data_IF_078962226503
#
_entry.id   IF_078962226503
#
_cell.length_a   1.000
_cell.length_b   1.000
_cell.length_c   1.000
_cell.angle_alpha   90.00
_cell.angle_beta   90.00
_cell.angle_gamma   90.00
#
_symmetry.space_group_name_H-M   'P 1'
#
loop_
_entity.id
_entity.type
_entity.pdbx_description
1 polymer ?
#
# COMPACT_ATOMS: atom_id res chain seq x y z
N UNK A 1 -32.23 -72.68 34.16
CA UNK A 1 -32.15 -71.16 33.99
C UNK A 1 -32.01 -70.47 35.65
N UNK A 2 -30.46 -70.30 35.32
CA UNK A 2 -29.71 -70.52 37.01
C UNK A 2 -29.81 -69.15 37.58
N UNK A 3 -30.94 -68.86 38.61
CA UNK A 3 -31.67 -67.67 39.41
C UNK A 3 -30.41 -66.46 39.22
N UNK A 4 -29.47 -67.06 39.58
CA UNK A 4 -28.35 -66.34 39.18
C UNK A 4 -27.90 -65.57 37.84
N UNK A 5 -28.31 -65.79 37.05
CA UNK A 5 -27.53 -64.98 35.54
C UNK A 5 -29.40 -64.34 35.27
N UNK A 6 -30.29 -64.61 35.99
CA UNK A 6 -31.59 -63.79 35.92
C UNK A 6 -31.37 -62.38 36.88
N UNK A 7 -30.61 -62.25 37.65
CA UNK A 7 -30.41 -61.40 38.51
C UNK A 7 -29.23 -60.43 38.10
N UNK A 8 -28.73 -60.82 37.64
CA UNK A 8 -27.72 -60.25 36.66
C UNK A 8 -28.27 -59.29 35.29
N UNK A 9 -28.78 -60.34 34.83
CA UNK A 9 -29.51 -59.71 33.37
C UNK A 9 -30.30 -58.68 33.76
N UNK A 10 -30.85 -58.27 35.11
CA UNK A 10 -31.79 -57.28 35.26
C UNK A 10 -30.60 -56.00 35.75
N UNK A 11 -29.71 -56.31 36.52
CA UNK A 11 -28.97 -55.31 36.69
C UNK A 11 -28.13 -54.43 35.54
N UNK A 12 -27.70 -55.42 34.90
CA UNK A 12 -27.25 -54.78 33.38
C UNK A 12 -28.78 -54.26 32.69
N UNK A 13 -29.62 -54.59 32.42
CA UNK A 13 -30.26 -53.65 32.33
C UNK A 13 -31.15 -52.55 33.01
N UNK A 14 -31.01 -52.48 34.72
CA UNK A 14 -31.82 -51.19 35.72
C UNK A 14 -30.17 -50.37 35.16
N UNK A 15 -28.61 -50.76 35.12
CA UNK A 15 -27.83 -50.07 34.40
C UNK A 15 -27.62 -49.32 33.50
N UNK A 16 -28.33 -49.84 31.93
CA UNK A 16 -28.91 -49.31 30.75
C UNK A 16 -29.57 -48.62 31.08
N UNK A 17 -30.49 -48.63 31.71
CA UNK A 17 -31.63 -47.71 32.05
C UNK A 17 -31.22 -46.02 33.26
N UNK A 18 -30.68 -46.53 33.80
CA UNK A 18 -29.58 -45.19 34.57
C UNK A 18 -28.84 -44.74 33.88
N UNK A 19 -28.09 -45.34 33.16
CA UNK A 19 -27.06 -44.38 32.14
C UNK A 19 -28.14 -43.89 31.15
N UNK A 20 -28.84 -44.32 30.28
CA UNK A 20 -29.88 -43.32 29.51
C UNK A 20 -30.51 -42.46 30.53
N UNK A 21 -30.89 -42.71 31.62
CA UNK A 21 -32.13 -41.75 32.23
C UNK A 21 -30.45 -40.23 32.42
N UNK A 22 -29.10 -40.83 32.47
CA UNK A 22 -28.54 -39.85 32.91
C UNK A 22 -27.84 -39.15 31.59
N UNK A 23 -27.98 -39.53 30.54
CA UNK A 23 -27.90 -38.88 29.45
C UNK A 23 -28.99 -38.24 29.05
N UNK A 24 -30.01 -38.72 29.16
CA UNK A 24 -31.21 -37.85 28.78
C UNK A 24 -31.08 -36.58 30.21
N UNK A 25 -30.79 -36.36 30.59
CA UNK A 25 -30.75 -35.49 31.59
C UNK A 25 -29.37 -34.59 31.62
N UNK A 26 -28.51 -35.33 30.63
CA UNK A 26 -27.64 -34.50 30.23
C UNK A 26 -28.05 -33.34 28.94
N UNK A 27 -28.61 -33.89 28.05
CA UNK A 27 -29.27 -33.40 26.54
C UNK A 27 -30.32 -32.04 27.39
N UNK A 28 -31.00 -32.96 28.20
CA UNK A 28 -32.21 -31.52 28.39
C UNK A 28 -31.34 -30.01 29.54
N UNK A 29 -30.38 -30.86 29.60
CA UNK A 29 -29.48 -29.56 30.50
C UNK A 29 -28.68 -28.45 29.36
N UNK A 30 -28.32 -29.22 28.56
CA UNK A 30 -27.75 -28.45 27.25
C UNK A 30 -28.87 -27.94 26.26
N UNK A 31 -29.79 -28.53 26.25
CA UNK A 31 -30.79 -27.79 25.22
C UNK A 31 -31.71 -26.71 26.02
N UNK A 32 -31.75 -26.80 27.41
CA UNK A 32 -32.40 -25.85 28.31
C UNK A 32 -30.97 -24.53 28.87
N UNK A 33 -29.84 -24.80 28.76
CA UNK A 33 -28.60 -24.23 28.87
C UNK A 33 -28.48 -22.64 27.45
N UNK A 34 -29.02 -23.48 26.45
CA UNK A 34 -29.16 -22.34 25.36
C UNK A 34 -30.52 -22.72 25.10
N UNK A 35 -31.26 -22.06 24.91
CA UNK A 35 -32.71 -21.41 24.63
C UNK A 35 -32.28 -21.04 23.54
N UNK A 36 -32.87 -21.95 22.13
CA UNK A 36 -33.14 -21.44 20.59
C UNK A 36 -32.91 -19.68 19.89
N UNK A 37 -33.28 -19.21 21.27
CA UNK A 37 -33.10 -17.76 21.28
C UNK A 37 -31.43 -17.01 21.34
N UNK A 38 -30.56 -17.80 21.90
CA UNK A 38 -29.00 -17.36 21.78
C UNK A 38 -28.53 -17.97 20.58
N UNK A 39 -28.57 -18.80 19.70
CA UNK A 39 -28.21 -19.07 18.62
C UNK A 39 -27.51 -18.31 18.14
N UNK A 40 -28.14 -16.96 17.84
CA UNK A 40 -27.98 -15.76 17.33
C UNK A 40 -26.87 -15.45 18.04
N UNK A 41 -26.92 -14.92 19.12
CA UNK A 41 -25.77 -14.51 20.17
C UNK A 41 -24.30 -15.34 19.62
N UNK A 42 -24.52 -16.37 19.75
CA UNK A 42 -23.27 -17.02 19.87
C UNK A 42 -22.80 -17.47 18.65
N UNK A 43 -23.41 -16.97 17.29
CA UNK A 43 -23.26 -16.86 15.99
C UNK A 43 -22.47 -16.07 15.85
N UNK A 44 -23.15 -14.84 16.49
CA UNK A 44 -22.35 -13.47 16.51
C UNK A 44 -21.15 -13.28 17.27
N UNK A 45 -20.81 -14.41 18.25
CA UNK A 45 -19.65 -14.09 18.83
C UNK A 45 -18.63 -15.16 18.12
N UNK A 46 -18.88 -16.31 17.43
CA UNK A 46 -18.01 -17.22 16.40
C UNK A 46 -17.36 -15.95 15.16
N UNK A 47 -18.36 -15.47 14.78
CA UNK A 47 -18.33 -14.43 13.62
C UNK A 47 -16.84 -13.48 14.37
N UNK A 48 -17.24 -12.58 15.58
CA UNK A 48 -16.41 -11.99 16.09
C UNK A 48 -14.82 -12.33 16.44
N UNK A 49 -15.05 -13.80 16.66
CA UNK A 49 -13.74 -14.50 17.10
C UNK A 49 -13.03 -14.79 15.41
N UNK A 50 -13.56 -15.14 14.82
CA UNK A 50 -13.25 -15.11 13.49
C UNK A 50 -12.65 -13.93 12.76
N UNK A 51 -13.04 -12.42 12.84
CA UNK A 51 -12.50 -11.38 12.66
C UNK A 51 -11.72 -11.64 13.38
N UNK A 52 -11.22 -10.98 14.26
CA UNK A 52 -10.01 -11.02 15.91
C UNK A 52 -9.12 -12.10 14.67
N UNK A 53 -9.46 -13.45 14.60
CA UNK A 53 -7.94 -14.48 14.59
C UNK A 53 -7.38 -13.89 12.91
N UNK A 54 -7.94 -13.64 12.10
CA UNK A 54 -7.96 -12.78 11.02
C UNK A 54 -7.25 -11.89 11.21
N UNK A 55 -7.60 -10.83 12.07
CA UNK A 55 -6.87 -9.73 12.11
C UNK A 55 -5.16 -9.83 12.71
N UNK A 56 -5.39 -10.81 13.81
CA UNK A 56 -4.17 -12.00 14.39
C UNK A 56 -2.90 -11.94 13.13
N UNK A 57 -3.48 -12.40 12.48
CA UNK A 57 -2.79 -13.10 11.38
C UNK A 57 -2.27 -12.32 9.94
N UNK A 58 -2.68 -10.71 10.01
CA UNK A 58 -2.22 -9.84 9.65
C UNK A 58 -1.47 -8.70 10.16
N UNK A 59 -1.69 -9.28 11.32
CA UNK A 59 -0.55 -8.48 12.30
C UNK A 59 0.44 -8.98 12.28
N UNK A 60 0.28 -10.36 12.22
CA UNK A 60 1.91 -11.08 11.83
C UNK A 60 2.52 -11.17 10.81
N UNK A 61 1.20 -11.07 10.01
CA UNK A 61 2.13 -10.47 8.04
C UNK A 61 3.17 -9.49 8.85
N UNK A 62 2.17 -8.84 9.10
CA UNK A 62 3.45 -7.67 8.94
C UNK A 62 4.53 -7.13 9.92
N UNK A 63 4.33 -8.00 11.16
CA UNK A 63 5.69 -7.88 11.80
C UNK A 63 6.73 -9.03 11.05
N UNK A 64 6.31 -9.88 10.58
CA UNK A 64 7.44 -10.68 9.65
C UNK A 64 8.00 -9.67 8.64
N UNK A 65 7.45 -8.76 7.95
CA UNK A 65 7.31 -7.83 7.12
C UNK A 65 8.71 -6.87 7.73
N UNK A 66 7.93 -5.96 8.60
CA UNK A 66 8.97 -5.07 9.43
C UNK A 66 10.10 -5.85 9.88
N UNK A 67 10.23 -7.24 10.53
CA UNK A 67 11.50 -7.72 10.79
C UNK A 67 12.20 -8.10 9.64
N UNK A 68 11.89 -8.56 8.58
CA UNK A 68 12.81 -7.68 7.57
C UNK A 68 13.39 -7.08 6.54
N UNK A 69 13.02 -5.85 6.92
CA UNK A 69 12.96 -4.20 6.84
C UNK A 69 14.36 -4.14 7.13
N UNK A 70 13.88 -4.04 8.69
CA UNK A 70 14.84 -3.39 10.20
C UNK A 70 16.14 -3.41 9.50
N UNK A 71 16.80 -4.90 9.01
CA UNK A 71 18.16 -4.90 8.64
C UNK A 71 18.56 -4.51 7.43
N UNK A 72 17.91 -4.25 6.22
CA UNK A 72 17.88 -3.59 5.27
C UNK A 72 17.93 -1.43 5.49
N UNK A 73 17.36 -1.43 6.12
CA UNK A 73 17.79 0.39 6.54
C UNK A 73 18.83 0.29 7.31
N UNK A 74 19.14 -0.45 8.52
CA UNK A 74 20.33 -0.58 9.17
C UNK A 74 21.74 -0.23 8.66
N UNK A 75 21.31 -1.69 7.01
CA UNK A 75 22.72 -1.46 6.13
C UNK A 75 22.74 -0.09 5.43
N UNK A 76 21.80 0.59 4.56
CA UNK A 76 21.47 2.20 4.23
C UNK A 76 21.63 2.62 5.26
N UNK A 77 21.55 2.84 6.66
CA UNK A 77 22.13 4.20 7.59
C UNK A 77 23.59 3.74 7.86
N UNK A 78 24.20 2.58 7.75
CA UNK A 78 25.85 2.33 7.90
C UNK A 78 26.43 2.47 6.50
N UNK A 79 25.83 2.26 5.29
CA UNK A 79 26.90 3.34 3.91
C UNK A 79 26.30 4.70 4.25
N UNK A 80 24.96 5.28 4.49
CA UNK A 80 25.55 6.86 4.44
C UNK A 80 26.21 7.45 5.38
N UNK A 81 26.83 6.49 6.20
CA UNK A 81 27.59 7.20 7.44
C UNK A 81 29.12 7.07 7.05
N UNK A 82 29.39 6.14 6.48
CA UNK A 82 30.50 5.69 5.35
C UNK A 82 30.57 6.74 4.33
N UNK A 83 29.93 6.75 3.67
CA UNK A 83 30.04 8.32 2.73
C UNK A 83 30.02 9.32 3.41
N UNK A 84 29.49 9.99 4.49
CA UNK A 84 29.43 11.21 5.25
C UNK A 84 31.40 11.48 5.74
N UNK A 85 31.74 10.45 6.72
CA UNK A 85 33.28 10.40 7.06
C UNK A 85 34.22 10.44 5.88
N UNK A 86 33.80 10.05 4.44
CA UNK A 86 34.35 10.31 3.54
C UNK A 86 34.46 11.54 3.50
N UNK A 87 33.45 12.51 3.16
CA UNK A 87 33.07 13.53 2.56
C UNK A 87 34.28 14.58 3.86
N UNK A 88 33.69 14.39 5.15
CA UNK A 88 34.34 14.67 6.04
C UNK A 88 35.87 15.07 5.94
N UNK A 89 36.66 13.68 5.49
CA UNK A 89 37.58 13.47 5.49
C UNK A 89 38.17 14.04 4.30
N UNK A 90 37.95 14.58 3.21
CA UNK A 90 37.87 14.90 2.00
C UNK A 90 37.63 16.53 2.56
N UNK A 91 37.04 17.21 3.07
CA UNK A 91 36.61 18.28 3.66
C UNK A 91 38.16 18.98 4.17
N UNK A 92 38.45 18.04 5.21
CA UNK A 92 39.38 18.52 6.38
C UNK A 92 41.08 17.96 5.32
N UNK A 93 40.74 17.48 4.00
CA UNK A 93 42.15 17.97 3.38
C UNK A 93 42.31 18.36 1.80
N UNK A 94 41.30 19.03 2.16
CA UNK A 94 41.17 20.03 0.70
C UNK A 94 42.03 20.94 0.30
N UNK A 95 43.09 21.15 -0.42
CA UNK A 95 43.91 21.82 -0.56
C UNK A 95 43.13 23.31 -1.03
N UNK A 96 44.23 24.55 -0.32
CA UNK A 96 43.54 26.04 -0.36
C UNK A 96 43.18 26.52 -1.59
N UNK A 97 44.15 25.94 -2.80
CA UNK A 97 43.51 26.88 -4.14
C UNK A 97 42.28 26.06 -4.63
N UNK A 98 41.70 25.14 -4.01
CA UNK A 98 40.14 24.89 -4.36
C UNK A 98 38.46 25.17 -2.99
N UNK A 99 39.21 26.15 -2.17
CA UNK A 99 38.36 26.42 -1.56
C UNK A 99 37.76 27.39 -1.27
N UNK A 100 38.71 28.12 -2.31
CA UNK A 100 38.55 29.78 -2.58
C UNK A 100 37.27 29.69 -3.76
N UNK A 101 37.25 28.67 -4.41
CA UNK A 101 35.73 28.77 -5.10
C UNK A 101 34.33 28.35 -4.47
N UNK A 102 34.03 28.20 -3.47
CA UNK A 102 33.46 27.91 -1.36
C UNK A 102 33.19 29.56 -1.33
N UNK A 103 34.28 30.01 -0.94
CA UNK A 103 34.35 31.39 -0.04
C UNK A 103 33.15 32.66 -1.14
N UNK A 104 33.02 32.46 -2.20
CA UNK A 104 32.32 33.63 -3.18
C UNK A 104 30.81 33.08 -3.07
N UNK A 105 30.27 31.78 -2.31
CA UNK A 105 28.65 31.81 -2.19
C UNK A 105 28.27 32.00 -0.88
N UNK A 106 28.63 33.11 -0.26
CA UNK A 106 27.76 33.50 1.11
C UNK A 106 27.11 34.98 0.48
N UNK A 107 26.03 34.78 -0.02
CA UNK A 107 24.75 35.60 0.13
C UNK A 107 23.66 34.97 -0.49
N UNK A 108 22.54 34.46 0.20
CA UNK A 108 21.30 34.00 -0.02
C UNK A 108 21.28 32.67 -1.36
N UNK A 109 20.26 31.56 -1.08
CA UNK A 109 19.94 30.74 -1.62
C UNK A 109 18.86 31.10 -2.80
N UNK A 110 19.26 31.76 -3.56
CA UNK A 110 18.53 32.21 -5.02
C UNK A 110 19.14 32.97 -6.18
N UNK A 111 19.14 32.04 -7.19
CA UNK A 111 19.36 32.53 -8.51
C UNK A 111 20.93 32.75 -8.65
N UNK A 112 21.36 31.27 -9.26
CA UNK A 112 22.71 31.75 -10.50
C UNK A 112 23.33 30.02 -10.77
N UNK A 113 22.36 29.80 -11.82
CA UNK A 113 22.89 29.31 -12.89
C UNK A 113 22.52 29.03 -13.72
N UNK A 114 22.87 30.80 -14.63
CA UNK A 114 22.76 31.31 -16.27
C UNK A 114 24.29 31.92 -16.28
N UNK A 115 25.22 31.34 -17.22
CA UNK A 115 26.06 32.12 -17.78
C UNK A 115 26.43 30.91 -18.91
N UNK A 116 25.92 30.32 -19.67
CA UNK A 116 26.11 30.35 -20.99
C UNK A 116 27.86 30.78 -21.67
N UNK A 117 28.58 30.41 -21.92
CA UNK A 117 29.29 29.97 -22.96
C UNK A 117 28.70 29.32 -24.52
N UNK A 118 28.31 30.27 -25.67
CA UNK A 118 27.94 29.76 -26.45
C UNK A 118 29.01 28.59 -26.96
N UNK A 119 28.31 27.88 -28.07
CA UNK A 119 28.45 27.27 -29.23
C UNK A 119 27.85 26.47 -30.03
N UNK A 120 27.42 27.86 -30.94
CA UNK A 120 26.79 26.75 -32.00
C UNK A 120 27.66 25.95 -32.54
N UNK A 121 27.15 24.59 -32.95
CA UNK A 121 27.07 23.38 -33.90
C UNK A 121 26.09 22.45 -33.92
N UNK A 122 25.68 22.70 -35.04
CA UNK A 122 24.58 21.79 -35.99
C UNK A 122 24.08 20.46 -35.41
N UNK A 123 23.13 20.44 -35.95
CA UNK A 123 22.27 19.20 -35.61
C UNK A 123 22.43 18.09 -36.88
N UNK A 124 22.77 16.50 -35.94
CA UNK A 124 22.69 15.45 -36.65
C UNK A 124 22.91 14.17 -35.95
N UNK A 125 22.06 13.27 -35.78
CA UNK A 125 21.22 11.76 -35.16
C UNK A 125 22.57 11.16 -34.59
N UNK A 126 22.40 10.79 -33.16
CA UNK A 126 23.23 9.43 -32.97
C UNK A 126 22.26 9.11 -31.61
N UNK A 127 21.86 7.85 -31.56
CA UNK A 127 21.23 6.95 -30.54
C UNK A 127 21.85 6.15 -30.04
N UNK A 128 22.54 7.17 -28.43
CA UNK A 128 23.58 6.80 -27.94
C UNK A 128 22.93 6.33 -26.41
N UNK A 129 22.96 5.36 -25.93
CA UNK A 129 22.65 4.34 -24.83
C UNK A 129 23.32 5.18 -23.71
N UNK A 130 22.81 6.72 -23.07
CA UNK A 130 22.92 7.33 -21.89
C UNK A 130 22.48 6.32 -20.79
N UNK A 131 23.60 6.82 -19.57
CA UNK A 131 23.44 5.72 -18.00
C UNK A 131 22.49 6.65 -17.46
N UNK A 132 21.82 6.04 -16.34
CA UNK A 132 21.02 6.22 -15.70
C UNK A 132 20.96 7.66 -14.98
N UNK A 133 22.27 7.64 -14.50
CA UNK A 133 22.60 8.93 -13.46
C UNK A 133 22.37 10.20 -14.12
N UNK A 134 22.68 10.40 -15.37
CA UNK A 134 22.52 11.73 -16.34
C UNK A 134 20.73 12.50 -16.70
N UNK A 135 20.32 11.37 -16.46
CA UNK A 135 18.75 11.87 -16.60
C UNK A 135 18.13 12.36 -15.76
N UNK A 136 19.03 12.30 -14.52
CA UNK A 136 18.25 12.92 -13.22
C UNK A 136 18.27 14.54 -13.10
N UNK A 137 19.64 14.84 -13.52
CA UNK A 137 20.02 16.03 -13.67
C UNK A 137 18.45 17.20 -14.75
N UNK A 138 18.73 16.88 -15.87
CA UNK A 138 17.88 17.29 -16.66
C UNK A 138 15.93 17.25 -16.34
N UNK A 139 15.33 16.44 -15.35
CA UNK A 139 14.57 16.46 -15.43
C UNK A 139 13.81 17.15 -13.81
N UNK A 140 14.82 17.46 -13.04
CA UNK A 140 14.71 17.97 -11.71
C UNK A 140 14.28 19.79 -12.09
N UNK A 141 14.43 20.36 -13.19
CA UNK A 141 14.22 21.61 -13.30
C UNK A 141 13.05 21.80 -13.89
N UNK A 142 12.33 20.73 -14.33
CA UNK A 142 10.88 21.05 -14.95
C UNK A 142 9.34 20.37 -13.90
N UNK A 143 10.10 19.35 -13.29
CA UNK A 143 9.43 18.47 -12.46
C UNK A 143 9.96 18.87 -11.11
N UNK A 144 8.93 20.28 -10.73
CA UNK A 144 8.77 20.70 -9.16
C UNK A 144 7.77 19.38 -8.36
N UNK A 145 8.48 19.91 -6.87
CA UNK A 145 7.69 18.94 -5.85
C UNK A 145 6.18 19.10 -6.46
N UNK A 146 5.63 20.41 -5.98
CA UNK A 146 4.51 20.49 -6.14
C UNK A 146 3.26 20.55 -7.44
N UNK A 147 4.43 20.25 -8.55
CA UNK A 147 3.51 19.53 -9.90
C UNK A 147 3.10 17.42 -9.34
N UNK A 148 4.33 17.06 -9.13
CA UNK A 148 4.72 15.89 -8.17
C UNK A 148 3.01 15.80 -7.30
N UNK A 149 3.39 16.12 -6.41
CA UNK A 149 2.06 16.07 -5.92
C UNK A 149 0.41 16.42 -5.90
N UNK A 150 0.36 17.42 -6.71
CA UNK A 150 -0.66 17.92 -7.73
C UNK A 150 -1.27 16.69 -8.34
N UNK A 151 -0.34 16.33 -9.06
CA UNK A 151 -0.68 15.08 -10.27
C UNK A 151 -0.88 14.30 -9.34
N UNK A 152 -0.39 13.60 -8.12
CA UNK A 152 -0.61 12.28 -6.92
C UNK A 152 -1.96 12.40 -6.87
N UNK A 153 -2.53 13.73 -6.26
CA UNK A 153 -3.52 14.12 -5.86
C UNK A 153 -5.07 13.68 -6.81
N UNK A 154 -4.35 14.15 -8.30
CA UNK A 154 -5.30 13.62 -9.13
C UNK A 154 -5.79 12.76 -9.71
N UNK A 155 -4.33 11.53 -9.47
CA UNK A 155 -4.35 10.35 -9.66
C UNK A 155 -5.25 9.69 -8.96
N UNK A 156 -4.85 10.08 -7.83
CA UNK A 156 -5.82 9.25 -6.36
C UNK A 156 -7.46 9.50 -6.74
N UNK A 157 -7.66 10.13 -7.02
CA UNK A 157 -8.89 11.20 -7.02
C UNK A 157 -9.90 10.24 -8.31
N UNK A 158 -8.99 10.24 -9.35
CA UNK A 158 -9.67 9.41 -11.07
C UNK A 158 -9.87 7.75 -10.10
N UNK A 159 -8.81 7.16 -9.41
CA UNK A 159 -8.52 6.02 -9.04
C UNK A 159 -9.75 5.49 -8.12
N UNK A 160 -9.71 6.55 -7.06
CA UNK A 160 -10.84 6.93 -6.51
C UNK A 160 -12.59 6.48 -6.96
N UNK A 161 -12.56 7.25 -7.87
CA UNK A 161 -13.97 7.60 -8.86
C UNK A 161 -14.42 6.27 -9.19
N UNK A 162 -13.07 6.13 -10.03
CA UNK A 162 -13.45 4.54 -10.87
C UNK A 162 -14.17 3.48 -9.72
N UNK A 163 -13.04 3.91 -8.65
CA UNK A 163 -13.24 2.23 -7.64
C UNK A 163 -15.45 2.66 -6.74
N UNK A 164 -15.57 3.62 -6.85
CA UNK A 164 -17.08 4.05 -6.89
C UNK A 164 -17.61 3.31 -7.57
N UNK A 165 -17.78 3.75 -9.26
CA UNK A 165 -18.00 3.62 -10.30
C UNK A 165 -17.98 1.63 -9.95
N UNK A 166 -17.57 1.39 -10.01
CA UNK A 166 -17.12 -0.48 -9.65
C UNK A 166 -18.23 -0.77 -8.54
N UNK A 167 -17.67 -0.39 -7.72
CA UNK A 167 -18.83 -0.82 -6.35
C UNK A 167 -19.70 -0.69 -6.31
N UNK A 168 -20.42 0.61 -7.05
CA UNK A 168 -21.70 1.30 -7.02
C UNK A 168 -22.91 0.51 -7.81
N UNK A 169 -24.17 0.04 -7.06
CA UNK A 169 -25.59 -0.80 -7.65
C UNK A 169 -25.83 0.13 -9.01
N UNK A 170 -26.17 -0.64 -9.70
CA UNK A 170 -27.26 0.20 -11.27
C UNK A 170 -28.12 0.87 -10.33
N UNK A 171 -28.70 1.32 -9.57
CA UNK A 171 -30.00 1.95 -9.40
C UNK A 171 -29.67 3.32 -8.62
N UNK A 172 -28.52 3.45 -8.61
CA UNK A 172 -27.58 4.88 -7.87
C UNK A 172 -26.84 5.52 -8.88
N UNK A 173 -27.03 5.36 -10.10
CA UNK A 173 -25.68 5.80 -11.02
C UNK A 173 -27.25 6.07 -12.22
N UNK A 174 -26.49 7.51 -12.72
CA UNK A 174 -26.98 7.97 -13.85
C UNK A 174 -26.64 7.26 -14.88
N UNK A 175 -27.52 6.99 -16.27
CA UNK A 175 -27.69 6.45 -17.23
C UNK A 175 -26.17 6.80 -18.49
N UNK A 176 -25.50 7.88 -18.30
CA UNK A 176 -24.31 8.17 -18.43
C UNK A 176 -22.95 7.81 -17.63
N UNK A 177 -23.15 7.32 -17.01
CA UNK A 177 -22.07 6.83 -16.03
C UNK A 177 -22.28 5.10 -15.99
N UNK A 178 -23.39 5.10 -16.21
CA UNK A 178 -23.41 3.38 -16.31
C UNK A 178 -22.87 2.57 -17.17
N UNK A 179 -22.28 3.62 -18.60
CA UNK A 179 -21.68 2.77 -19.72
C UNK A 179 -20.15 2.70 -19.46
N UNK A 180 -20.04 3.89 -18.62
CA UNK A 180 -18.56 3.86 -18.28
C UNK A 180 -18.27 2.98 -17.03
N UNK A 181 -19.11 3.04 -16.26
CA UNK A 181 -19.00 1.76 -14.99
C UNK A 181 -19.36 0.18 -15.50
N UNK A 182 -19.81 0.10 -16.64
CA UNK A 182 -20.00 -1.37 -17.04
C UNK A 182 -17.99 -1.68 -18.16
N UNK A 183 -17.58 -0.91 -18.80
CA UNK A 183 -16.01 -0.85 -18.69
C UNK A 183 -15.47 -1.24 -18.04
N UNK A 184 -15.29 -0.42 -17.30
CA UNK A 184 -14.10 -0.11 -15.80
C UNK A 184 -14.81 -1.79 -15.32
N UNK A 185 -15.86 -2.16 -15.14
CA UNK A 185 -15.81 -3.58 -14.43
C UNK A 185 -15.18 -5.26 -15.40
N UNK A 186 -15.61 -4.59 -16.60
CA UNK A 186 -14.73 -5.88 -17.88
C UNK A 186 -12.87 -5.64 -17.23
N UNK A 187 -12.46 -4.24 -17.45
CA UNK A 187 -11.36 -4.44 -17.06
C UNK A 187 -10.73 -4.52 -15.61
N UNK A 188 -11.94 -4.43 -14.90
CA UNK A 188 -11.24 -4.81 -13.01
C UNK A 188 -11.97 -6.30 -13.44
N UNK A 189 -12.24 -6.97 -14.05
CA UNK A 189 -12.48 -8.40 -13.96
C UNK A 189 -10.61 -9.16 -14.01
N UNK A 190 -9.84 -8.36 -15.23
CA UNK A 190 -8.35 -8.92 -15.62
C UNK A 190 -8.01 -9.27 -14.04
N UNK A 191 -7.00 -10.17 -14.06
CA UNK A 191 -6.16 -10.21 -13.02
C UNK A 191 -4.84 -9.55 -12.89
N UNK A 192 -4.47 -8.70 -13.44
CA UNK A 192 -3.56 -7.96 -13.05
C UNK A 192 -3.82 -6.59 -12.27
N UNK A 193 -5.32 -6.42 -12.20
CA UNK A 193 -6.13 -5.11 -11.81
C UNK A 193 -7.06 -5.06 -11.03
N UNK A 194 -7.29 -6.86 -11.01
CA UNK A 194 -8.52 -7.38 -9.74
C UNK A 194 -8.36 -7.15 -8.12
N UNK A 195 -9.04 -6.14 -8.21
CA UNK A 195 -8.95 -5.92 -6.21
C UNK A 195 -8.10 -4.46 -6.11
N UNK A 196 -8.11 -4.12 -6.88
CA UNK A 196 -6.87 -2.94 -7.28
C UNK A 196 -7.24 -1.96 -7.80
N UNK A 197 -7.15 -0.32 -6.69
CA UNK A 197 -7.62 1.12 -7.89
C UNK A 197 -6.93 1.08 -9.01
N UNK A 198 -7.72 1.70 -9.67
CA UNK A 198 -6.94 2.09 -11.17
C UNK A 198 -7.70 3.23 -11.79
N UNK A 199 -6.82 3.95 -12.81
CA UNK A 199 -7.26 5.09 -13.59
C UNK A 199 -6.62 4.78 -15.47
N UNK A 200 -7.83 5.31 -15.94
CA UNK A 200 -7.24 5.78 -17.03
C UNK A 200 -7.32 6.59 -18.04
N UNK A 201 -6.52 6.62 -19.78
CA UNK A 201 -5.40 7.43 -20.09
C UNK A 201 -7.05 8.64 -20.07
N UNK A 202 -8.19 7.71 -20.38
CA UNK A 202 -9.27 8.75 -20.55
C UNK A 202 -10.04 9.62 -19.82
N UNK A 203 -8.98 8.98 -18.18
CA UNK A 203 -9.74 9.92 -17.17
C UNK A 203 -8.78 10.77 -16.52
N UNK A 204 -7.93 11.37 -17.34
CA UNK A 204 -6.82 12.27 -17.02
C UNK A 204 -7.26 13.84 -17.91
N UNK A 205 -7.79 14.47 -17.59
CA UNK A 205 -8.61 15.85 -17.53
C UNK A 205 -8.51 17.02 -16.57
N UNK A 206 -7.55 16.83 -15.65
CA UNK A 206 -7.06 17.95 -14.69
C UNK A 206 -5.87 18.63 -15.75
N UNK A 207 -5.84 19.98 -14.52
CA UNK A 207 -4.13 20.96 -14.96
C UNK A 207 -2.99 20.52 -14.84
N UNK A 208 -3.30 20.13 -13.54
CA UNK A 208 -1.94 18.97 -13.02
C UNK A 208 -0.84 18.00 -13.78
N UNK A 209 -2.00 17.23 -13.87
CA UNK A 209 -1.73 16.01 -14.79
C UNK A 209 -2.17 15.84 -16.14
N UNK A 210 -1.12 16.26 -17.34
CA UNK A 210 -1.25 15.61 -18.97
C UNK A 210 -0.55 15.00 -19.44
N UNK A 211 -0.94 14.27 -20.12
CA UNK A 211 -0.01 13.22 -21.03
C UNK A 211 1.22 13.94 -22.05
N UNK A 212 1.67 15.07 -21.55
CA UNK A 212 3.00 15.35 -22.05
C UNK A 212 3.86 15.15 -21.57
N UNK A 213 5.48 15.63 -22.15
CA UNK A 213 6.26 14.42 -21.96
C UNK A 213 6.54 15.57 -20.18
N UNK A 214 6.35 16.03 -19.43
CA UNK A 214 6.53 16.42 -18.00
C UNK A 214 5.39 15.79 -17.57
N UNK A 215 4.25 15.01 -17.93
CA UNK A 215 3.16 14.00 -17.24
C UNK A 215 3.51 12.90 -17.25
N UNK A 216 4.54 12.19 -18.53
CA UNK A 216 5.17 11.31 -18.80
C UNK A 216 6.22 10.45 -17.97
N UNK A 217 6.84 11.98 -17.60
CA UNK A 217 8.20 11.79 -16.48
C UNK A 217 7.43 11.73 -14.70
N UNK A 218 6.62 12.18 -14.26
CA UNK A 218 5.56 12.11 -13.37
C UNK A 218 4.88 10.96 -13.21
N UNK A 219 4.61 10.09 -14.07
CA UNK A 219 3.85 8.78 -14.16
C UNK A 219 4.72 7.73 -14.03
N UNK A 220 6.55 8.35 -15.04
CA UNK A 220 7.66 7.31 -15.29
C UNK A 220 8.48 7.08 -14.08
N UNK A 221 8.78 7.92 -13.43
CA UNK A 221 9.70 8.43 -12.51
C UNK A 221 9.81 7.81 -10.89
N UNK A 222 8.21 7.82 -10.80
CA UNK A 222 7.66 7.04 -9.21
C UNK A 222 8.53 5.42 -9.76
N UNK A 223 7.94 5.31 -11.22
CA UNK A 223 8.04 3.42 -11.38
C UNK A 223 9.38 2.76 -11.70
N UNK A 224 10.72 3.75 -11.74
CA UNK A 224 11.91 3.24 -12.69
C UNK A 224 12.58 3.22 -10.77
N UNK A 225 12.38 3.43 -9.42
CA UNK A 225 13.31 3.14 -8.35
C UNK A 225 11.85 2.34 -7.76
N UNK A 226 12.57 0.88 -7.75
CA UNK A 226 11.97 -0.30 -7.30
C UNK A 226 10.59 -0.41 -6.91
N UNK A 227 9.90 -1.13 -8.18
CA UNK A 227 8.71 -1.23 -7.84
C UNK A 227 7.97 -1.42 -6.66
N UNK A 228 8.88 -1.87 -5.67
CA UNK A 228 7.63 -2.71 -4.30
C UNK A 228 7.77 -1.54 -3.05
N UNK A 229 8.65 -0.60 -3.26
CA UNK A 229 8.55 0.64 -2.37
C UNK A 229 7.72 1.29 -2.23
N UNK A 230 8.00 1.78 -3.73
CA UNK A 230 7.05 2.87 -4.13
C UNK A 230 5.55 2.97 -4.48
N UNK A 231 5.04 1.65 -4.19
CA UNK A 231 3.96 0.99 -4.78
C UNK A 231 2.74 1.17 -2.81
N UNK A 232 3.92 0.55 -2.08
CA UNK A 232 3.57 0.91 -0.75
C UNK A 232 3.70 2.52 -0.16
N UNK A 233 4.80 3.56 -0.46
CA UNK A 233 4.37 4.68 -0.58
C UNK A 233 3.85 5.81 -1.08
N UNK A 234 2.97 5.43 -2.31
CA UNK A 234 1.68 5.88 -2.46
C UNK A 234 0.25 5.39 -2.13
N UNK A 235 0.43 3.69 -1.40
CA UNK A 235 -0.51 4.14 -0.68
C UNK A 235 -0.62 3.94 0.62
N UNK A 236 0.97 4.72 1.21
CA UNK A 236 1.04 5.01 1.93
C UNK A 236 0.27 6.55 2.27
N UNK A 237 1.21 7.45 0.73
CA UNK A 237 0.37 8.93 1.02
C UNK A 237 -0.59 9.11 0.97
N UNK A 238 -1.67 8.07 0.38
CA UNK A 238 -3.09 8.57 -0.35
C UNK A 238 -3.91 8.02 1.16
N UNK A 239 -3.36 7.38 1.63
CA UNK A 239 -3.89 6.74 2.87
C UNK A 239 -3.96 7.89 4.29
N UNK A 240 -2.55 8.97 4.13
CA UNK A 240 -2.31 9.46 5.06
C UNK A 240 -3.39 11.01 4.37
N UNK A 241 -3.42 11.40 3.37
CA UNK A 241 -4.65 12.40 2.58
C UNK A 241 -5.67 12.10 3.00
N UNK A 242 -6.21 10.79 3.10
CA UNK A 242 -7.48 10.43 3.47
C UNK A 242 -7.60 10.81 5.14
N UNK A 243 -6.75 10.47 5.99
CA UNK A 243 -6.72 11.14 7.39
C UNK A 243 -6.84 12.51 8.01
N UNK A 244 -6.54 13.51 6.84
CA UNK A 244 -7.09 14.81 7.41
C UNK A 244 -5.52 15.15 7.43
N UNK A 245 -4.56 14.65 7.93
CA UNK A 245 -3.14 15.02 8.25
C UNK A 245 -2.67 16.09 7.50
N UNK A 246 -2.37 16.89 6.84
CA UNK A 246 -1.32 17.87 6.40
C UNK A 246 -0.29 17.66 6.50
N UNK A 247 0.79 16.97 6.18
CA UNK A 247 1.99 16.72 6.19
C UNK A 247 2.74 18.34 5.69
N UNK A 248 3.17 19.04 7.43
CA UNK A 248 3.92 20.28 7.18
C UNK A 248 5.47 19.77 7.42
N UNK A 249 6.36 19.70 6.29
CA UNK A 249 7.88 19.50 7.02
C UNK A 249 8.15 20.53 6.89
N UNK A 250 8.97 20.74 7.74
CA UNK A 250 10.69 21.78 8.14
C UNK A 250 11.41 21.36 7.53
#
# INVERSE_FOLDING_TARGET
MDPKHAGSALDDLVSSFTTRIAELQELVIARNMYPATSIPDLSAVDATLKAMESQIEAIKGRLQEEKNAIPKAKRLVEQSQRQQRKLQHMLAHVPAGMVESLTLVDRNPSSSILEVLDCDVAYEASKQRRSPLQRQSYMRGRLTLEKVNIAINEVATYADANAHLISCPKKKLAEDAWGKALELRDIAMAEPVKGKHFFLEADIKGPGLKLDNTGKAILTYPFLHDSLLLFRYFAILVGFKKLGLAITVS
#
